data_IF_987910949099
#
_entry.id   IF_987910949099
#
_cell.length_a   1.000
_cell.length_b   1.000
_cell.length_c   1.000
_cell.angle_alpha   90.00
_cell.angle_beta   90.00
_cell.angle_gamma   90.00
#
_symmetry.space_group_name_H-M   'P 1'
#
loop_
_entity.id
_entity.type
_entity.pdbx_description
1 polymer ?
#
# COMPACT_ATOMS: atom_id res chain seq x y z
N UNK A 1 -3.87 4.93 15.00
CA UNK A 1 -5.06 4.49 16.00
C UNK A 1 -6.08 3.41 15.61
N UNK A 2 -6.34 2.71 16.47
CA UNK A 2 -7.44 1.22 16.27
C UNK A 2 -8.24 1.46 14.90
N UNK A 3 -8.84 2.74 14.54
CA UNK A 3 -9.58 3.03 13.16
C UNK A 3 -8.75 2.47 11.92
N UNK A 4 -7.29 3.06 12.27
CA UNK A 4 -6.37 2.91 10.65
C UNK A 4 -6.75 1.65 10.73
N UNK A 5 -6.04 1.04 11.66
CA UNK A 5 -5.82 -0.58 11.65
C UNK A 5 -6.69 -1.69 11.22
N UNK A 6 -7.97 -0.69 11.49
CA UNK A 6 -9.76 -1.52 10.78
C UNK A 6 -9.29 -1.59 9.06
N UNK A 7 -9.34 -0.21 8.70
CA UNK A 7 -9.61 -0.12 7.28
C UNK A 7 -7.76 -0.70 6.49
N UNK A 8 -6.88 -0.25 6.98
CA UNK A 8 -5.76 -1.17 6.65
C UNK A 8 -6.21 -2.86 6.54
N UNK A 9 -6.60 -3.48 7.50
CA UNK A 9 -7.07 -5.17 7.31
C UNK A 9 -8.15 -5.28 6.14
N UNK A 10 -9.40 -4.23 6.00
CA UNK A 10 -10.68 -4.26 4.41
C UNK A 10 -9.27 -3.93 3.70
N UNK A 11 -8.57 -3.00 3.65
CA UNK A 11 -7.61 -2.76 2.58
C UNK A 11 -7.21 -4.06 1.98
N UNK A 12 -6.68 -4.92 2.42
CA UNK A 12 -5.76 -6.02 2.54
C UNK A 12 -6.73 -7.15 2.04
N UNK A 13 -7.73 -7.31 2.83
CA UNK A 13 -8.92 -8.34 2.04
C UNK A 13 -9.38 -7.89 0.52
N UNK A 14 -9.40 -6.36 0.21
CA UNK A 14 -9.92 -6.26 -0.68
C UNK A 14 -8.47 -6.30 -1.91
N UNK A 15 -8.02 -5.74 -1.86
CA UNK A 15 -6.38 -6.20 -2.10
C UNK A 15 -5.85 -7.69 -2.53
N UNK A 16 -6.29 -8.63 -2.06
CA UNK A 16 -6.12 -9.95 -1.81
C UNK A 16 -7.14 -10.53 -2.37
N UNK A 17 -8.63 -9.95 -2.68
CA UNK A 17 -9.74 -10.14 -3.84
C UNK A 17 -9.03 -10.03 -5.26
N UNK A 18 -8.53 -9.15 -4.99
CA UNK A 18 -7.79 -7.91 -6.65
C UNK A 18 -6.44 -9.04 -6.89
N UNK A 19 -6.60 -10.43 -5.62
CA UNK A 19 -5.22 -11.40 -6.89
C UNK A 19 -3.68 -10.95 -6.02
N UNK A 20 -3.38 -9.81 -5.11
CA UNK A 20 -2.52 -9.27 -4.71
C UNK A 20 -2.22 -10.06 -3.15
N UNK A 21 -2.75 -10.99 -3.06
CA UNK A 21 -2.56 -11.83 -1.73
C UNK A 21 -1.56 -11.30 -0.38
N UNK A 22 -2.67 -10.04 0.01
CA UNK A 22 -2.29 -8.93 0.52
C UNK A 22 -2.15 -9.41 2.26
N UNK A 23 -1.49 -8.61 3.14
CA UNK A 23 -1.16 -9.19 4.53
C UNK A 23 -1.02 -7.75 4.96
N UNK A 24 -1.27 -7.23 6.16
CA UNK A 24 -1.01 -5.84 7.37
C UNK A 24 -0.56 -6.74 7.90
N UNK A 25 0.60 -6.07 8.71
CA UNK A 25 1.99 -6.39 10.04
C UNK A 25 1.63 -4.86 10.39
N UNK A 26 1.07 -5.30 11.99
CA UNK A 26 1.26 -4.05 12.80
C UNK A 26 3.90 -3.72 13.19
N UNK A 27 3.63 -2.83 13.38
CA UNK A 27 5.03 -2.57 13.24
C UNK A 27 5.21 -1.14 14.76
N UNK A 28 6.35 -1.57 15.32
CA UNK A 28 6.30 -0.80 16.76
C UNK A 28 6.17 0.72 15.65
N UNK A 29 6.43 1.32 14.48
CA UNK A 29 6.26 2.85 14.29
C UNK A 29 5.09 2.62 13.12
N UNK A 30 4.22 1.94 12.99
CA UNK A 30 3.17 1.81 12.18
C UNK A 30 2.47 0.64 11.65
N UNK A 31 2.93 0.47 10.39
CA UNK A 31 2.22 -0.66 9.47
C UNK A 31 3.14 -1.20 8.07
N UNK A 32 3.24 -2.20 7.87
CA UNK A 32 3.47 -2.51 7.11
C UNK A 32 2.42 -3.51 5.86
N UNK A 33 2.09 -2.88 5.15
CA UNK A 33 1.19 -3.76 4.04
C UNK A 33 1.91 -4.46 2.79
N UNK A 34 1.73 -6.03 2.74
CA UNK A 34 2.84 -6.73 2.40
C UNK A 34 2.22 -7.12 0.97
N UNK A 35 2.69 -7.51 -0.24
CA UNK A 35 1.51 -7.85 -1.14
C UNK A 35 2.68 -9.15 -1.99
N UNK A 36 2.07 -10.32 -1.65
CA UNK A 36 2.92 -11.40 -1.89
C UNK A 36 2.84 -12.33 -3.28
N UNK A 37 1.97 -11.55 -4.28
CA UNK A 37 1.59 -11.42 -5.50
C UNK A 37 1.30 -10.48 -6.63
N UNK A 38 1.67 -10.08 -7.24
CA UNK A 38 1.55 -8.99 -8.21
C UNK A 38 0.92 -9.21 -9.31
N UNK A 39 -0.71 -9.81 -9.66
CA UNK A 39 -1.14 -9.72 -10.68
C UNK A 39 -0.64 -8.73 -12.00
N UNK A 40 -0.44 -7.69 -11.61
CA UNK A 40 0.18 -6.28 -12.65
C UNK A 40 1.19 -6.91 -13.59
N UNK A 41 2.22 -8.20 -12.63
CA UNK A 41 4.02 -7.66 -13.03
C UNK A 41 4.03 -8.00 -14.25
N UNK A 42 3.39 -8.22 -15.20
CA UNK A 42 3.45 -8.79 -16.35
C UNK A 42 3.82 -7.49 -17.07
N UNK A 43 2.63 -6.50 -16.96
CA UNK A 43 1.96 -5.08 -17.50
C UNK A 43 3.37 -3.99 -17.33
N UNK A 44 3.50 -4.32 -15.72
CA UNK A 44 4.48 -3.73 -14.90
C UNK A 44 5.68 -4.03 -15.01
N UNK A 45 6.69 -5.22 -15.87
CA UNK A 45 7.59 -5.72 -16.09
C UNK A 45 8.00 -4.78 -17.53
N UNK A 46 7.14 -4.81 -18.57
CA UNK A 46 6.76 -3.93 -19.86
C UNK A 46 6.71 -2.23 -19.87
N UNK A 47 5.94 -2.18 -18.88
CA UNK A 47 5.83 -0.43 -18.42
C UNK A 47 5.83 -0.27 -16.61
N UNK A 48 6.86 0.77 -16.71
CA UNK A 48 7.09 0.63 -14.86
C UNK A 48 5.84 1.99 -14.25
N UNK A 49 4.94 2.40 -15.35
CA UNK A 49 3.68 2.92 -14.87
C UNK A 49 2.95 2.55 -14.28
N UNK A 50 2.46 1.18 -14.45
CA UNK A 50 1.71 0.53 -13.93
C UNK A 50 2.07 0.34 -12.59
N UNK A 51 3.21 -0.15 -12.13
CA UNK A 51 3.72 -0.54 -10.85
C UNK A 51 3.77 1.13 -10.04
N UNK A 52 4.47 2.40 -10.43
CA UNK A 52 3.77 3.69 -10.05
C UNK A 52 2.42 4.26 -9.30
N UNK A 53 1.54 4.10 -10.89
CA UNK A 53 0.07 4.27 -10.48
C UNK A 53 -0.17 3.27 -9.32
N UNK A 54 0.02 2.15 -9.10
CA UNK A 54 -0.28 1.39 -7.94
C UNK A 54 0.37 2.10 -6.75
N UNK A 55 1.19 2.20 -7.06
CA UNK A 55 1.62 3.25 -5.10
C UNK A 55 1.06 4.23 -5.15
N UNK A 56 0.91 5.26 -6.32
CA UNK A 56 -0.16 6.25 -5.92
C UNK A 56 -1.24 6.43 -5.94
N UNK A 57 -1.83 5.25 -6.37
CA UNK A 57 -3.36 4.94 -5.82
C UNK A 57 -3.29 4.19 -4.65
N UNK A 58 -2.32 3.85 -3.72
CA UNK A 58 -2.33 3.55 -2.40
C UNK A 58 -2.07 4.60 -1.81
N UNK A 59 -1.08 5.73 -1.70
CA UNK A 59 -1.12 7.09 -1.60
C UNK A 59 -2.61 7.72 -0.96
N UNK A 60 -3.32 8.13 -2.40
CA UNK A 60 -4.05 8.03 -2.79
C UNK A 60 -5.47 7.74 -1.59
N UNK A 61 -5.61 6.56 -1.47
CA UNK A 61 -6.65 6.32 -0.66
C UNK A 61 -6.40 6.30 0.80
N UNK A 62 -5.02 6.22 0.98
CA UNK A 62 -4.69 7.12 2.20
C UNK A 62 -4.67 8.04 2.90
N UNK A 63 -4.40 9.04 1.58
CA UNK A 63 -3.65 10.04 2.21
C UNK A 63 -4.31 10.89 3.75
N UNK A 64 -5.27 11.09 3.68
CA UNK A 64 -6.33 11.69 4.82
C UNK A 64 -5.70 11.03 6.31
N UNK A 65 -5.37 9.86 6.37
CA UNK A 65 -4.94 8.90 7.47
C UNK A 65 -3.27 8.57 7.93
N UNK A 66 -2.87 7.79 6.64
CA UNK A 66 -1.65 7.66 6.52
C UNK A 66 -0.66 8.09 5.31
N UNK A 67 0.72 8.31 5.71
CA UNK A 67 1.53 8.15 4.68
C UNK A 67 2.56 6.76 3.96
N UNK A 68 2.86 6.55 3.01
CA UNK A 68 3.26 5.42 2.75
C UNK A 68 4.12 5.48 1.63
N UNK A 69 5.11 4.68 2.11
CA UNK A 69 6.26 4.47 1.19
C UNK A 69 6.61 2.88 1.10
N UNK A 70 7.12 3.10 -0.54
CA UNK A 70 7.60 1.39 -0.96
C UNK A 70 8.82 1.19 -0.04
N UNK A 71 8.95 -0.03 0.47
CA UNK A 71 10.06 -0.75 1.19
C UNK A 71 10.70 -1.32 0.38
N UNK A 72 9.62 -2.53 -0.20
CA UNK A 72 10.37 -3.65 -1.08
C UNK A 72 9.66 -3.58 -2.21
N UNK A 73 10.38 -4.02 -3.47
CA UNK A 73 9.77 -3.54 -4.89
C UNK A 73 10.11 -5.27 -5.51
N UNK A 74 9.41 -5.85 -6.25
CA UNK A 74 9.12 -6.68 -6.85
C UNK A 74 10.33 -6.87 -8.55
N UNK A 75 9.95 -5.66 -8.67
CA UNK A 75 10.60 -5.60 -10.43
C UNK A 75 11.81 -4.96 -10.07
N UNK A 76 12.33 -4.37 -8.20
CA UNK A 76 13.75 -4.06 -8.34
C UNK A 76 14.82 -4.97 -7.94
N UNK A 77 13.95 -6.36 -7.45
CA UNK A 77 14.40 -7.68 -7.11
C UNK A 77 14.00 -8.42 -5.87
N UNK A 78 13.76 -7.50 -5.33
CA UNK A 78 12.67 -7.80 -3.95
C UNK A 78 12.21 -9.12 -4.16
N UNK A 79 11.57 -10.02 -2.57
CA UNK A 79 11.02 -11.46 -2.85
C UNK A 79 9.39 -10.52 -3.54
N UNK A 80 8.90 -9.64 -2.83
CA UNK A 80 7.40 -9.01 -2.99
C UNK A 80 7.15 -7.79 -2.67
N UNK A 81 6.31 -6.96 -3.02
CA UNK A 81 6.09 -6.05 -2.70
C UNK A 81 5.91 -5.42 -1.50
N UNK A 82 6.34 -4.44 -1.05
CA UNK A 82 6.27 -3.83 1.04
C UNK A 82 5.76 -2.51 0.73
N UNK A 83 4.70 -2.13 1.73
CA UNK A 83 4.80 -0.84 2.01
C UNK A 83 4.84 -0.47 3.36
N UNK A 84 5.24 0.20 3.65
CA UNK A 84 5.30 0.87 5.22
C UNK A 84 4.51 1.87 5.26
N UNK A 85 3.55 1.76 6.38
CA UNK A 85 2.37 3.15 6.23
C UNK A 85 2.68 3.26 7.94
N UNK A 86 2.79 4.87 7.76
CA UNK A 86 2.85 5.65 9.00
C UNK A 86 1.54 6.59 9.48
N UNK A 87 1.12 6.49 10.43
CA UNK A 87 0.09 7.45 10.54
C UNK A 87 0.56 9.08 10.10
N UNK A 88 -0.35 9.52 8.89
CA UNK A 88 -0.02 11.08 8.80
C UNK A 88 -0.84 12.15 10.13
N UNK A 89 0.10 12.54 10.14
CA UNK A 89 -1.42 14.37 10.75
C UNK A 89 -2.17 14.66 9.73
N UNK A 90 -3.46 13.66 10.40
CA UNK A 90 -4.80 13.87 9.37
C UNK A 90 -5.19 16.06 9.20
N UNK A 91 -4.33 15.74 7.85
CA UNK A 91 -4.71 17.21 7.29
C UNK A 91 -6.35 17.48 6.90
N UNK A 92 -6.37 18.40 7.93
CA UNK A 92 -8.01 19.14 7.88
C UNK A 92 -7.66 19.95 5.92
N UNK A 93 -8.48 19.09 5.50
CA UNK A 93 -8.72 19.71 4.19
C UNK A 93 -9.71 20.84 4.08
N UNK A 94 -9.32 21.84 4.35
CA UNK A 94 -10.04 23.14 4.04
C UNK A 94 -10.34 23.26 2.61
N UNK A 95 -12.22 22.95 1.81
CA UNK A 95 -12.69 23.10 0.98
C UNK A 95 -12.53 24.73 0.71
N UNK A 96 -11.75 24.93 -0.60
CA UNK A 96 -11.99 26.77 -1.66
C UNK A 96 -13.19 26.40 -2.03
#
# INVERSE_FOLDING_TARGET
>A
GPELGQKLMILAEMRTAAGFMAEIRLLPDGWLLIENHCPIFQAASTCQHYCQAELEFLRAVLAEFADVERTDHLLAGARRCAYKISAGKATQTQAV
#
